data_IF_029350881534
#
_entry.id   IF_029350881534
#
_cell.length_a   1.000
_cell.length_b   1.000
_cell.length_c   1.000
_cell.angle_alpha   90.00
_cell.angle_beta   90.00
_cell.angle_gamma   90.00
#
_symmetry.space_group_name_H-M   'P 1'
#
loop_
_entity.id
_entity.type
_entity.pdbx_description
1 polymer ?
#
# COMPACT_ATOMS: atom_id res chain seq x y z
N UNK A 1 -2.16 -19.47 -2.74
CA UNK A 1 -1.66 -18.49 -3.73
C UNK A 1 -1.81 -17.01 -3.00
N UNK A 2 -0.83 -16.32 -2.79
CA UNK A 2 -0.70 -15.03 -2.34
C UNK A 2 -1.34 -13.98 -2.98
N UNK A 3 -2.34 -13.31 -2.27
CA UNK A 3 -2.29 -11.75 -3.08
C UNK A 3 -1.22 -11.18 -3.84
N UNK A 4 0.05 -11.37 -3.34
CA UNK A 4 1.39 -10.64 -3.60
C UNK A 4 1.68 -11.57 -5.09
N UNK A 5 1.48 -12.29 -5.57
CA UNK A 5 1.47 -13.82 -6.60
C UNK A 5 0.69 -12.48 -7.92
N UNK A 6 -0.37 -12.52 -7.88
CA UNK A 6 -0.68 -11.33 -8.72
C UNK A 6 -1.21 -9.91 -8.28
N UNK A 7 -0.21 -9.16 -9.19
CA UNK A 7 -0.13 -7.45 -8.78
C UNK A 7 -0.78 -6.51 -10.04
N UNK A 8 -1.35 -6.35 -10.22
CA UNK A 8 -2.23 -5.38 -10.80
C UNK A 8 -1.83 -3.84 -10.71
N UNK A 9 -0.74 -3.38 -12.15
CA UNK A 9 -0.62 -1.89 -11.24
C UNK A 9 -1.79 -1.14 -12.75
N UNK A 10 -2.10 -0.18 -12.45
CA UNK A 10 -3.78 0.68 -12.91
C UNK A 10 -2.54 1.61 -13.58
N UNK A 11 -3.57 2.22 -14.24
CA UNK A 11 -2.89 2.97 -15.73
C UNK A 11 -2.52 3.99 -14.99
N UNK A 12 -3.10 4.76 -13.48
CA UNK A 12 -3.14 5.87 -12.92
C UNK A 12 -1.43 5.70 -12.40
N UNK A 13 -1.17 4.39 -11.79
CA UNK A 13 -0.04 4.52 -11.31
C UNK A 13 0.99 3.79 -12.22
N UNK A 14 0.85 3.43 -13.30
CA UNK A 14 1.93 3.44 -14.66
C UNK A 14 2.18 4.66 -15.81
N UNK A 15 1.04 5.84 -15.44
CA UNK A 15 1.66 7.17 -15.84
C UNK A 15 2.62 7.51 -15.53
N UNK A 16 2.58 7.67 -13.66
CA UNK A 16 3.58 7.81 -12.99
C UNK A 16 5.01 7.15 -13.69
N UNK A 17 5.05 6.68 -14.26
CA UNK A 17 6.60 5.90 -14.59
C UNK A 17 7.63 6.60 -14.83
N UNK A 18 7.63 7.70 -15.35
CA UNK A 18 8.08 9.41 -15.93
C UNK A 18 8.51 9.68 -15.24
N UNK A 19 8.20 10.02 -13.58
CA UNK A 19 8.83 10.10 -12.23
C UNK A 19 9.33 9.63 -11.20
N UNK A 20 8.40 8.59 -11.45
CA UNK A 20 8.92 7.57 -9.97
C UNK A 20 8.76 5.91 -10.51
N UNK A 21 8.41 5.20 -9.99
CA UNK A 21 8.94 3.72 -10.29
C UNK A 21 8.00 3.26 -11.32
N UNK A 22 8.83 2.23 -12.58
CA UNK A 22 7.74 1.53 -13.59
C UNK A 22 7.37 0.34 -12.89
N UNK A 23 6.22 0.23 -13.41
CA UNK A 23 5.36 -1.54 -13.04
C UNK A 23 6.60 -2.46 -12.75
N UNK A 24 7.65 -2.74 -13.31
CA UNK A 24 8.48 -3.86 -12.53
C UNK A 24 9.09 -3.81 -11.26
N UNK A 25 9.36 -2.45 -11.25
CA UNK A 25 9.70 -2.36 -9.86
C UNK A 25 8.81 -2.05 -8.67
N UNK A 26 7.38 -1.60 -9.35
CA UNK A 26 6.46 -1.39 -8.00
C UNK A 26 6.28 -3.20 -7.53
N UNK A 27 6.37 -3.83 -8.38
CA UNK A 27 5.90 -5.53 -8.43
C UNK A 27 7.25 -6.04 -7.47
N UNK A 28 8.03 -5.62 -7.66
CA UNK A 28 9.30 -6.00 -7.00
C UNK A 28 9.33 -5.34 -5.67
N UNK A 29 9.20 -4.32 -5.65
CA UNK A 29 8.92 -3.46 -4.14
C UNK A 29 7.95 -3.90 -3.04
N UNK A 30 6.43 -4.27 -3.70
CA UNK A 30 5.55 -4.86 -3.24
C UNK A 30 6.05 -6.29 -2.80
N UNK A 31 6.32 -7.21 -3.34
CA UNK A 31 7.05 -8.38 -2.93
C UNK A 31 8.65 -8.52 -1.74
N UNK A 32 9.45 -7.89 -2.11
CA UNK A 32 10.90 -7.81 -1.63
C UNK A 32 10.93 -6.88 -0.76
N UNK A 33 10.56 -5.43 -0.57
CA UNK A 33 11.32 -4.07 0.06
C UNK A 33 10.22 -3.61 1.54
N UNK A 34 11.19 -3.41 1.81
CA UNK A 34 10.00 -3.18 3.60
C UNK A 34 10.14 -1.84 3.78
N UNK A 35 9.06 -1.18 4.68
CA UNK A 35 8.67 0.20 4.59
C UNK A 35 8.03 0.37 5.58
N UNK A 36 7.22 1.08 5.93
CA UNK A 36 6.44 1.66 6.91
C UNK A 36 4.66 1.66 6.12
N UNK A 37 4.08 0.17 6.49
CA UNK A 37 2.54 0.09 5.85
C UNK A 37 1.68 0.12 6.96
N UNK A 38 0.63 1.36 6.50
CA UNK A 38 -0.60 1.86 7.19
C UNK A 38 -2.11 1.80 6.47
N UNK A 39 -2.55 1.73 7.24
CA UNK A 39 -4.28 1.95 6.47
C UNK A 39 -5.00 3.33 7.02
N UNK A 40 -6.02 4.05 6.27
CA UNK A 40 -6.47 5.15 6.80
C UNK A 40 -7.35 4.77 7.74
N UNK A 41 -7.32 5.38 9.25
CA UNK A 41 -8.69 4.91 10.03
C UNK A 41 -9.15 6.27 10.71
N UNK A 42 -10.23 6.32 11.17
CA UNK A 42 -11.03 7.57 12.29
C UNK A 42 -11.09 7.09 13.41
N UNK A 43 -10.35 7.36 14.69
CA UNK A 43 -10.91 6.71 15.55
C UNK A 43 -12.38 7.50 16.32
N UNK A 44 -12.76 8.43 15.70
CA UNK A 44 -14.34 8.61 15.48
C UNK A 44 -15.19 8.74 15.20
N UNK A 45 -15.29 7.80 13.87
CA UNK A 45 -16.15 6.91 12.79
C UNK A 45 -15.21 5.40 12.26
N UNK A 46 -16.18 4.65 12.74
CA UNK A 46 -15.52 3.25 12.35
C UNK A 46 -16.37 2.90 10.99
N UNK A 47 -15.35 2.49 9.68
CA UNK A 47 -15.83 2.50 8.94
C UNK A 47 -15.76 3.26 7.78
N UNK A 48 -15.80 4.41 8.61
CA UNK A 48 -15.26 5.36 7.49
C UNK A 48 -14.47 5.17 6.29
N UNK A 49 -13.55 4.04 6.36
CA UNK A 49 -12.16 4.27 5.14
C UNK A 49 -12.40 2.90 4.95
N UNK A 50 -12.57 2.35 3.74
CA UNK A 50 -12.26 1.01 2.88
C UNK A 50 -10.84 0.31 3.65
N UNK A 51 -10.85 -0.97 4.12
CA UNK A 51 -10.20 -1.99 4.65
C UNK A 51 -9.15 -2.51 3.93
N UNK A 52 -9.75 -2.21 3.23
CA UNK A 52 -9.06 -2.55 1.57
C UNK A 52 -7.59 -2.27 1.48
N UNK A 53 -7.77 -1.05 2.02
CA UNK A 53 -6.70 0.45 1.20
C UNK A 53 -5.70 0.72 1.58
N UNK A 54 -4.63 0.56 1.78
CA UNK A 54 -3.07 0.67 2.19
C UNK A 54 -1.90 2.05 1.65
N UNK A 55 -1.01 2.36 2.52
CA UNK A 55 -0.07 2.68 2.13
C UNK A 55 1.41 1.94 2.50
N UNK A 56 1.98 1.57 1.54
CA UNK A 56 3.60 1.39 1.47
C UNK A 56 4.63 2.88 1.92
N UNK A 57 4.94 3.11 2.72
CA UNK A 57 5.83 3.98 2.45
C UNK A 57 7.63 3.81 2.91
N UNK A 58 8.28 4.28 1.67
CA UNK A 58 9.66 3.57 2.00
C UNK A 58 10.45 4.85 1.27
N UNK A 59 11.54 4.60 0.85
CA UNK A 59 12.69 4.77 0.32
C UNK A 59 12.92 3.41 -0.94
N UNK A 60 12.21 3.75 -2.10
CA UNK A 60 12.26 2.57 -3.15
C UNK A 60 13.03 3.51 -4.66
N UNK A 61 14.20 2.36 -4.77
CA UNK A 61 15.32 3.02 -5.89
C UNK A 61 15.53 3.83 -5.81
N UNK A 62 15.91 4.67 -4.54
CA UNK A 62 16.50 5.89 -4.79
C UNK A 62 15.51 7.56 -4.43
N UNK A 63 14.17 7.02 -4.07
CA UNK A 63 12.94 7.34 -4.42
C UNK A 63 12.08 7.78 -2.64
N UNK A 64 12.30 8.32 -2.15
CA UNK A 64 10.99 8.62 -1.04
C UNK A 64 9.57 8.87 -1.86
N UNK A 65 8.90 7.40 -1.52
CA UNK A 65 7.67 7.14 -2.23
C UNK A 65 6.51 7.01 -1.25
N UNK A 66 5.42 7.00 -1.38
CA UNK A 66 3.75 6.26 -0.96
C UNK A 66 3.89 5.47 -2.15
N UNK A 67 3.44 4.42 -1.63
CA UNK A 67 2.79 3.37 -3.10
C UNK A 67 1.49 3.27 -2.52
N UNK A 68 0.61 3.70 -2.87
CA UNK A 68 -0.94 3.39 -2.56
C UNK A 68 -1.52 1.84 -3.24
N UNK A 69 -1.75 1.33 -2.62
CA UNK A 69 -2.78 0.05 -3.34
C UNK A 69 -3.88 -0.82 -2.52
N UNK A 70 -4.54 -1.58 -3.00
CA UNK A 70 -5.66 -2.91 -2.22
C UNK A 70 -5.41 -3.68 -2.20
N UNK A 71 -5.50 -4.64 -1.36
CA UNK A 71 -5.76 -5.94 -0.77
C UNK A 71 -7.08 -6.69 -1.77
N UNK A 72 -7.18 -7.55 -2.07
CA UNK A 72 -8.23 -8.58 -2.86
C UNK A 72 -8.08 -9.88 -2.53
N UNK A 73 -8.77 -10.74 -2.19
CA UNK A 73 -8.85 -11.89 -1.75
C UNK A 73 -7.72 -12.27 -2.65
N UNK A 74 -7.54 -12.63 -4.28
CA UNK A 74 -7.13 -13.33 -4.73
C UNK A 74 -5.53 -12.29 -5.80
N UNK A 75 -5.47 -10.85 -5.23
CA UNK A 75 -4.61 -9.85 -5.64
C UNK A 75 -4.32 -8.50 -5.24
N UNK A 76 -3.45 -8.15 -5.72
CA UNK A 76 -3.09 -6.77 -4.93
C UNK A 76 -3.12 -5.59 -6.26
N UNK A 77 -3.66 -4.76 -5.78
CA UNK A 77 -3.83 -3.61 -7.17
C UNK A 77 -3.71 -2.54 -6.86
N UNK A 78 -2.48 -1.87 -7.89
CA UNK A 78 -1.70 -0.38 -7.29
C UNK A 78 -2.42 0.90 -7.65
N UNK A 79 -3.16 1.21 -7.35
CA UNK A 79 -4.09 2.79 -7.13
C UNK A 79 -3.00 4.20 -7.88
N UNK A 80 -1.60 4.31 -7.44
CA UNK A 80 -0.71 5.29 -7.57
C UNK A 80 0.60 5.21 -6.80
N UNK A 81 1.47 5.99 -7.45
CA UNK A 81 2.43 6.45 -6.47
C UNK A 81 2.84 7.83 -6.55
N UNK A 82 3.58 8.16 -5.57
CA UNK A 82 3.11 9.98 -4.97
C UNK A 82 4.90 10.04 -4.07
N UNK A 83 5.60 11.05 -4.75
CA UNK A 83 6.29 11.24 -3.33
C UNK A 83 5.74 11.80 -2.32
N UNK A 84 6.44 11.33 -0.99
CA UNK A 84 6.05 11.30 0.18
C UNK A 84 5.91 13.35 0.51
N UNK A 85 4.92 13.35 1.11
CA UNK A 85 4.22 14.93 1.47
C UNK A 85 4.79 14.62 3.47
N UNK A 86 5.27 16.11 3.82
CA UNK A 86 5.35 16.46 5.16
C UNK A 86 4.29 15.88 6.43
N UNK A 87 3.61 15.48 5.49
CA UNK A 87 2.45 15.32 6.06
C UNK A 87 2.73 13.74 6.65
N UNK A 88 2.33 13.84 8.10
CA UNK A 88 2.49 12.49 9.40
C UNK A 88 1.25 11.32 8.66
N UNK A 89 2.10 10.09 8.00
CA UNK A 89 1.64 9.02 7.93
C UNK A 89 1.22 8.46 8.92
N UNK A 90 1.69 8.69 10.43
CA UNK A 90 1.80 8.64 11.90
C UNK A 90 0.59 8.90 12.89
N UNK A 91 -0.33 8.28 13.61
CA UNK A 91 -0.60 9.18 14.36
C UNK A 91 -2.45 8.84 14.32
N UNK A 92 -3.27 9.89 14.73
CA UNK A 92 -4.60 9.45 15.11
C UNK A 92 -5.67 8.95 14.29
N UNK A 93 -5.14 9.44 12.50
CA UNK A 93 -5.58 9.31 11.51
C UNK A 93 -5.03 7.98 10.56
N UNK A 94 -3.67 7.40 10.99
CA UNK A 94 -3.66 6.31 9.97
C UNK A 94 -2.97 5.14 10.86
N UNK A 95 -3.23 3.86 11.18
CA UNK A 95 -2.76 2.47 11.63
C UNK A 95 -1.72 2.22 11.23
N UNK A 96 -0.84 2.04 11.93
CA UNK A 96 0.65 0.84 11.29
C UNK A 96 -0.34 -0.29 11.11
N UNK A 97 -0.13 -1.22 10.23
CA UNK A 97 -0.33 -2.43 10.22
C UNK A 97 1.31 -3.35 10.25
N UNK A 98 1.81 -2.77 9.42
CA UNK A 98 3.36 -3.58 9.36
C UNK A 98 4.62 -3.12 8.91
N UNK A 99 4.98 -3.35 8.04
CA UNK A 99 6.47 -2.90 7.39
C UNK A 99 6.25 -3.19 6.05
N UNK A 100 5.70 -4.92 5.34
CA UNK A 100 5.50 -5.29 4.29
C UNK A 100 4.33 -5.42 3.73
N UNK A 101 4.13 -5.49 2.20
CA UNK A 101 2.96 -5.84 1.75
C UNK A 101 2.09 -6.94 2.17
N UNK A 102 3.01 -7.81 2.77
CA UNK A 102 2.73 -9.26 3.37
C UNK A 102 1.74 -8.44 4.82
N UNK A 103 2.25 -7.77 5.64
CA UNK A 103 1.83 -7.75 6.63
C UNK A 103 0.31 -7.07 6.57
N UNK A 104 0.04 -6.21 5.30
CA UNK A 104 -1.57 -5.85 4.73
C UNK A 104 -2.33 -6.63 4.66
N UNK A 105 -1.83 -7.82 3.41
CA UNK A 105 -2.42 -8.91 2.97
C UNK A 105 -3.01 -10.06 4.34
N UNK A 106 -1.76 -9.84 5.31
CA UNK A 106 -2.17 -10.93 6.58
C UNK A 106 -3.44 -9.91 6.93
N UNK A 107 -3.04 -8.73 7.62
CA UNK A 107 -4.24 -8.14 8.06
C UNK A 107 -5.42 -7.70 7.45
N UNK A 108 -5.65 -7.80 6.09
CA UNK A 108 -6.84 -7.61 5.47
C UNK A 108 -7.65 -9.28 5.36
N UNK A 109 -7.01 -10.03 5.53
CA UNK A 109 -7.60 -11.48 5.81
C UNK A 109 -8.37 -11.64 7.27
N UNK A 110 -7.41 -11.09 7.87
CA UNK A 110 -8.21 -11.43 9.27
C UNK A 110 -9.31 -10.50 9.96
N UNK A 111 -9.25 -9.36 8.70
CA UNK A 111 -10.64 -8.54 9.12
C UNK A 111 -11.70 -8.86 7.76
N UNK A 112 -11.49 -9.56 7.40
CA UNK A 112 -12.85 -10.25 6.29
C UNK A 112 -13.11 -11.61 7.00
N UNK A 113 -12.12 -12.28 7.43
CA UNK A 113 -13.05 -13.13 8.86
C UNK A 113 -13.91 -13.10 9.43
N UNK A 114 -13.66 -11.70 9.84
CA UNK A 114 -14.40 -10.97 11.16
C UNK A 114 -16.07 -10.90 11.13
#
# INVERSE_FOLDING_TARGET
MSPLDDIAVTDTAREKRGRYLTPDQIRAVLREDSGYVCRRCSPTHDGLYAADKFILRGAFHGSELDIVFTVNTDSVVVITQMSQHNESLRGRFYERVGSTAADAVDYYAAVDDS
#
